data_IF_318913965436
#
_entry.id   IF_318913965436
#
_cell.length_a   1.000
_cell.length_b   1.000
_cell.length_c   1.000
_cell.angle_alpha   90.00
_cell.angle_beta   90.00
_cell.angle_gamma   90.00
#
_symmetry.space_group_name_H-M   'P 1'
#
loop_
_entity.id
_entity.type
_entity.pdbx_description
1 polymer ?
#
# COMPACT_ATOMS: atom_id res chain seq x y z
N UNK A 1 -0.34 15.07 -4.23
CA UNK A 1 0.77 15.02 -4.57
C UNK A 1 1.36 15.96 -5.28
N UNK A 2 0.71 16.36 -6.49
CA UNK A 2 1.02 17.52 -7.51
C UNK A 2 1.12 18.61 -7.56
N UNK A 3 1.15 19.37 -5.92
CA UNK A 3 1.21 20.86 -5.85
C UNK A 3 -0.31 21.66 -6.32
N UNK A 4 -0.72 21.02 -6.98
CA UNK A 4 -1.86 21.72 -7.29
C UNK A 4 -3.22 21.47 -6.17
N UNK A 5 -3.81 22.60 -6.36
CA UNK A 5 -5.16 22.73 -4.71
C UNK A 5 -6.05 21.74 -5.67
N UNK A 6 -6.97 20.99 -4.73
CA UNK A 6 -7.71 20.28 -4.72
C UNK A 6 -8.92 21.05 -5.38
N UNK A 7 -9.61 20.66 -6.60
CA UNK A 7 -10.80 21.64 -6.76
C UNK A 7 -12.00 20.99 -5.73
N UNK A 8 -12.79 22.30 -5.83
CA UNK A 8 -14.42 21.77 -4.36
C UNK A 8 -14.19 21.05 -3.57
N UNK A 9 -13.18 21.57 -2.66
CA UNK A 9 -12.79 20.76 -1.61
C UNK A 9 -13.53 20.66 -0.55
N UNK A 10 -14.82 22.10 -0.16
CA UNK A 10 -15.83 21.84 0.74
C UNK A 10 -16.82 21.08 0.08
N UNK A 11 -17.18 20.84 -1.05
CA UNK A 11 -18.22 19.73 -2.30
C UNK A 11 -17.60 18.43 -1.61
N UNK A 12 -16.26 17.84 -1.77
CA UNK A 12 -15.99 16.65 -1.14
C UNK A 12 -15.83 16.50 0.77
N UNK A 13 -15.66 17.76 1.07
CA UNK A 13 -15.58 17.32 2.71
C UNK A 13 -17.12 16.74 2.86
N UNK A 14 -18.68 18.02 2.47
CA UNK A 14 -19.26 17.55 2.57
C UNK A 14 -20.37 16.49 2.36
N UNK A 15 -19.91 15.35 1.34
CA UNK A 15 -19.80 14.65 0.83
C UNK A 15 -19.68 13.38 1.74
N UNK A 16 -18.38 13.64 2.07
CA UNK A 16 -17.69 12.85 3.01
C UNK A 16 -18.43 12.54 4.24
N UNK A 17 -18.64 13.55 4.81
CA UNK A 17 -19.34 13.40 6.45
C UNK A 17 -20.80 13.26 6.20
N UNK A 18 -20.99 13.23 4.40
CA UNK A 18 -22.36 12.74 4.58
C UNK A 18 -22.45 11.12 4.28
N UNK A 19 -21.50 10.56 4.12
CA UNK A 19 -21.35 9.12 3.44
C UNK A 19 -20.89 8.19 4.93
N UNK A 20 -21.80 7.04 4.84
CA UNK A 20 -21.90 6.43 6.30
C UNK A 20 -21.61 4.81 5.52
N UNK A 21 -19.79 4.80 6.03
CA UNK A 21 -18.80 3.63 5.61
C UNK A 21 -19.17 2.46 6.26
N UNK A 22 -19.56 1.26 5.99
CA UNK A 22 -19.81 -0.27 6.81
C UNK A 22 -19.38 -1.19 6.42
N UNK A 23 -18.06 -1.02 5.72
CA UNK A 23 -17.29 -1.80 5.94
C UNK A 23 -15.32 -1.04 5.80
N UNK A 24 -15.00 -1.67 6.27
CA UNK A 24 -12.91 -1.68 6.74
C UNK A 24 -12.59 -0.40 5.13
N UNK A 25 -12.19 -1.17 4.33
CA UNK A 25 -12.42 -0.30 2.62
C UNK A 25 -13.19 0.99 3.08
N UNK A 26 -14.27 1.15 3.21
CA UNK A 26 -15.04 2.30 2.43
C UNK A 26 -14.71 3.69 4.52
N UNK A 27 -14.71 2.73 5.48
CA UNK A 27 -13.87 3.28 6.69
C UNK A 27 -12.34 4.05 6.36
N UNK A 28 -11.52 3.06 5.49
CA UNK A 28 -9.99 3.80 5.44
C UNK A 28 -10.11 4.65 4.48
N UNK A 29 -10.25 4.87 3.75
CA UNK A 29 -10.73 5.79 2.16
C UNK A 29 -11.29 7.38 2.93
N UNK A 30 -12.73 6.65 3.43
CA UNK A 30 -13.22 8.30 3.81
C UNK A 30 -12.55 8.93 4.97
N UNK A 31 -11.62 8.19 6.27
CA UNK A 31 -10.91 8.84 7.03
C UNK A 31 -9.68 9.19 6.25
N UNK A 32 -9.40 8.73 5.23
CA UNK A 32 -8.03 9.46 4.52
C UNK A 32 -8.11 10.28 3.99
N UNK A 33 -9.15 10.14 2.96
CA UNK A 33 -9.78 11.67 2.02
C UNK A 33 -10.18 13.13 2.81
N UNK A 34 -10.41 12.77 4.26
CA UNK A 34 -10.62 13.58 5.19
C UNK A 34 -9.42 14.45 5.71
N UNK A 35 -8.26 13.63 5.86
CA UNK A 35 -7.03 13.69 6.00
C UNK A 35 -6.15 14.54 5.29
N UNK A 36 -6.67 13.78 4.43
CA UNK A 36 -5.86 14.83 3.30
C UNK A 36 -7.27 16.12 2.39
N UNK A 37 -7.97 16.44 3.30
CA UNK A 37 -9.14 17.87 2.77
C UNK A 37 -8.44 18.26 4.07
N UNK A 38 -7.62 18.49 4.81
CA UNK A 38 -7.43 19.02 6.30
C UNK A 38 -8.36 18.69 7.28
N UNK A 39 -9.41 17.70 7.04
CA UNK A 39 -10.49 17.88 8.38
C UNK A 39 -10.23 16.41 8.86
N UNK A 40 -10.97 16.54 10.28
CA UNK A 40 -10.78 15.09 10.97
C UNK A 40 -11.94 14.48 10.70
N UNK A 41 -11.49 12.62 11.25
CA UNK A 41 -12.42 11.84 10.69
C UNK A 41 -13.40 11.85 11.96
N UNK A 42 -14.67 11.23 12.31
CA UNK A 42 -15.14 11.68 13.61
C UNK A 42 -14.42 10.63 13.89
N UNK A 43 -13.69 10.54 14.92
CA UNK A 43 -12.57 9.94 15.94
C UNK A 43 -13.69 9.33 16.88
N UNK A 44 -14.19 9.45 17.29
CA UNK A 44 -15.47 8.72 18.23
C UNK A 44 -15.88 7.46 17.01
N UNK A 45 -16.98 7.53 16.06
CA UNK A 45 -17.36 6.37 15.71
C UNK A 45 -16.66 5.76 15.18
N UNK A 46 -15.36 6.13 14.55
CA UNK A 46 -14.16 5.27 14.13
C UNK A 46 -13.29 4.82 14.86
N UNK A 47 -13.29 5.10 16.04
CA UNK A 47 -12.07 4.49 17.19
C UNK A 47 -13.64 3.25 17.79
N UNK A 48 -14.82 3.18 17.39
CA UNK A 48 -15.79 2.52 17.94
C UNK A 48 -15.88 0.97 17.46
N UNK A 49 -15.37 1.44 15.56
CA UNK A 49 -15.92 0.72 14.23
C UNK A 49 -14.37 -0.07 14.63
N UNK A 50 -13.41 0.44 15.00
CA UNK A 50 -11.88 -0.27 14.71
C UNK A 50 -12.03 -1.25 15.94
N UNK A 51 -12.33 -0.51 17.26
CA UNK A 51 -12.65 -1.09 18.64
C UNK A 51 -13.10 -3.05 18.35
N UNK A 52 -14.21 -3.11 17.30
CA UNK A 52 -14.85 -4.12 16.86
C UNK A 52 -14.47 -5.05 15.83
N UNK A 53 -13.35 -4.53 15.27
CA UNK A 53 -12.69 -5.37 14.14
C UNK A 53 -11.98 -6.40 15.14
N UNK A 54 -12.33 -7.87 14.22
CA UNK A 54 -11.22 -8.93 15.12
C UNK A 54 -10.23 -8.77 15.24
N UNK A 55 -9.59 -8.30 13.66
CA UNK A 55 -7.95 -8.12 13.75
C UNK A 55 -6.92 -7.47 14.96
N UNK A 56 -7.78 -6.25 15.33
CA UNK A 56 -7.22 -5.26 16.34
C UNK A 56 -6.86 -6.14 17.84
N UNK A 57 -7.96 -7.23 18.03
CA UNK A 57 -7.59 -8.30 18.94
C UNK A 57 -6.69 -9.49 19.30
N UNK A 58 -6.36 -9.46 17.31
CA UNK A 58 -5.72 -10.65 16.79
C UNK A 58 -5.93 -11.71 16.79
N UNK A 59 -7.43 -11.72 16.27
CA UNK A 59 -8.55 -12.51 15.67
C UNK A 59 -8.16 -12.60 14.20
N UNK A 60 -7.24 -13.40 13.16
CA UNK A 60 -7.87 -13.18 12.23
C UNK A 60 -8.07 -14.65 11.80
N UNK A 61 -9.42 -14.49 10.64
CA UNK A 61 -10.06 -15.09 9.62
C UNK A 61 -9.20 -16.01 9.10
N UNK A 62 -9.97 -17.03 8.25
CA UNK A 62 -9.15 -18.28 6.99
C UNK A 62 -8.87 -17.66 6.39
N UNK A 63 -7.71 -16.85 5.63
CA UNK A 63 -7.41 -16.66 4.37
C UNK A 63 -7.76 -16.71 2.94
N UNK A 64 -9.51 -16.18 3.28
CA UNK A 64 -9.66 -16.22 1.77
C UNK A 64 -9.58 -15.62 0.80
N UNK A 65 -8.05 -15.58 -0.02
CA UNK A 65 -7.91 -15.05 -1.15
C UNK A 65 -9.24 -14.78 -2.10
N UNK A 66 -9.58 -13.64 -2.20
CA UNK A 66 -10.60 -13.20 -2.96
C UNK A 66 -9.69 -12.70 -4.13
N UNK A 67 -10.10 -13.09 -5.00
CA UNK A 67 -9.26 -12.58 -6.47
C UNK A 67 -9.27 -11.20 -6.77
N UNK A 68 -9.81 -10.48 -5.99
CA UNK A 68 -10.38 -8.99 -5.93
C UNK A 68 -9.61 -8.08 -4.91
N UNK A 69 -8.84 -9.02 -4.20
CA UNK A 69 -8.27 -8.19 -3.01
C UNK A 69 -6.75 -8.45 -3.41
N UNK A 70 -6.10 -7.24 -3.31
CA UNK A 70 -4.52 -6.53 -3.64
C UNK A 70 -3.00 -7.61 -2.78
N UNK A 71 -3.97 -8.27 -1.78
CA UNK A 71 -3.07 -8.70 -0.72
C UNK A 71 -3.77 -9.33 0.46
N UNK A 72 -4.00 -10.84 1.00
CA UNK A 72 -4.14 -10.50 2.21
C UNK A 72 -4.28 -10.17 3.32
N UNK A 73 -3.29 -9.62 3.22
CA UNK A 73 -2.58 -8.55 4.70
C UNK A 73 -3.13 -6.86 3.97
N UNK A 74 -3.76 -6.68 3.24
CA UNK A 74 -4.15 -5.38 3.01
C UNK A 74 -5.61 -4.56 4.31
N UNK A 75 -6.77 -5.91 5.12
CA UNK A 75 -6.72 -5.39 5.95
C UNK A 75 -6.08 -5.10 7.13
N UNK A 76 -4.96 -5.98 7.22
CA UNK A 76 -3.95 -5.41 8.54
C UNK A 76 -3.93 -4.29 8.79
N UNK A 77 -3.36 -4.22 7.50
CA UNK A 77 -2.56 -2.75 6.66
C UNK A 77 -3.49 -1.60 7.25
N UNK A 78 -4.70 -1.83 6.54
CA UNK A 78 -5.63 -0.67 6.69
C UNK A 78 -6.42 -0.55 8.46
N UNK A 79 -6.09 -1.63 9.18
CA UNK A 79 -6.92 -1.24 10.17
C UNK A 79 -5.74 -1.13 11.10
N UNK A 80 -4.51 -1.17 10.99
CA UNK A 80 -3.79 -0.52 11.45
C UNK A 80 -3.23 1.01 11.77
N UNK A 81 -3.08 1.28 10.21
CA UNK A 81 -3.08 2.27 10.13
C UNK A 81 -4.25 3.49 10.82
N UNK A 82 -5.32 2.80 10.56
CA UNK A 82 -6.97 3.53 11.67
C UNK A 82 -6.69 3.64 13.13
N UNK A 83 -6.26 2.57 13.32
CA UNK A 83 -5.62 2.23 14.98
C UNK A 83 -4.78 3.60 15.16
N UNK A 84 -3.76 3.69 14.37
CA UNK A 84 -2.73 5.09 14.44
C UNK A 84 -3.30 5.88 14.59
N UNK A 85 -3.73 6.60 13.85
CA UNK A 85 -4.83 7.56 13.57
C UNK A 85 -5.95 7.88 14.54
N UNK A 86 -6.70 6.87 15.39
CA UNK A 86 -7.41 7.51 16.42
C UNK A 86 -6.77 6.86 17.44
N UNK A 87 -5.57 6.52 17.56
CA UNK A 87 -5.04 6.10 19.43
C UNK A 87 -5.40 5.29 19.51
N UNK A 88 -5.80 3.70 18.94
CA UNK A 88 -6.39 2.61 19.65
C UNK A 88 -4.79 1.62 19.39
N UNK A 89 -5.22 1.22 20.55
CA UNK A 89 -3.98 -0.43 20.78
C UNK A 89 -4.13 -1.56 20.18
N UNK A 90 -3.82 -1.63 19.18
CA UNK A 90 -3.52 -3.34 18.96
C UNK A 90 -2.71 -4.34 19.56
N UNK A 91 -3.28 -5.52 19.49
CA UNK A 91 -2.36 -7.19 19.69
C UNK A 91 -1.42 -6.68 18.94
N UNK A 92 -0.25 -5.86 19.26
CA UNK A 92 1.13 -5.94 18.35
C UNK A 92 1.69 -7.54 18.08
N UNK A 93 1.73 -8.08 19.22
CA UNK A 93 2.80 -9.79 19.56
C UNK A 93 2.34 -10.57 18.03
N UNK A 94 0.77 -10.79 18.48
CA UNK A 94 -0.06 -11.49 17.29
C UNK A 94 -0.25 -11.54 16.41
N UNK A 95 0.08 -9.89 15.96
CA UNK A 95 -0.48 -9.10 14.64
C UNK A 95 1.25 -9.77 14.12
N UNK A 96 2.45 -9.54 14.48
CA UNK A 96 3.81 -9.84 14.30
C UNK A 96 3.76 -11.48 14.24
N UNK A 97 3.77 -12.01 14.94
CA UNK A 97 3.38 -13.60 14.94
C UNK A 97 2.84 -13.86 13.83
N UNK A 98 1.58 -13.60 13.44
CA UNK A 98 0.90 -13.75 12.41
C UNK A 98 1.52 -13.17 10.95
N UNK A 99 1.72 -12.28 11.08
CA UNK A 99 2.53 -11.59 9.31
C UNK A 99 4.12 -12.33 9.50
N UNK A 100 4.11 -12.49 10.43
CA UNK A 100 5.77 -13.37 10.60
C UNK A 100 5.63 -14.86 9.93
N UNK A 101 4.30 -15.81 10.25
CA UNK A 101 4.58 -17.12 9.93
C UNK A 101 4.12 -16.87 8.21
N UNK A 102 3.61 -16.08 7.67
CA UNK A 102 3.81 -15.87 6.36
C UNK A 102 5.08 -15.30 5.63
N UNK A 103 5.68 -15.55 5.82
CA UNK A 103 7.47 -15.28 5.70
C UNK A 103 7.94 -16.28 5.26
N UNK A 104 8.59 -16.06 3.86
CA UNK A 104 8.27 -17.65 3.18
C UNK A 104 10.39 -17.85 3.05
N UNK A 105 10.93 -18.87 2.62
CA UNK A 105 12.56 -18.96 2.67
C UNK A 105 12.86 -18.20 1.78
N UNK A 106 12.39 -17.89 0.91
CA UNK A 106 12.56 -16.58 -0.09
C UNK A 106 13.13 -15.27 0.61
N UNK A 107 12.45 -14.91 1.38
CA UNK A 107 12.14 -13.70 2.25
C UNK A 107 10.88 -13.01 2.04
N UNK A 108 10.74 -13.26 0.77
CA UNK A 108 8.93 -12.74 0.66
C UNK A 108 8.12 -12.83 1.62
N UNK A 109 6.62 -12.50 1.68
CA UNK A 109 5.54 -12.87 2.50
C UNK A 109 4.46 -12.84 1.14
N UNK A 110 3.76 -14.25 1.87
CA UNK A 110 2.65 -14.77 0.61
C UNK A 110 2.01 -16.18 1.60
N UNK A 111 0.45 -16.40 1.24
CA UNK A 111 -0.23 -17.60 2.03
C UNK A 111 0.17 -18.70 1.19
N UNK A 112 0.22 -20.15 1.54
CA UNK A 112 0.51 -21.27 0.86
C UNK A 112 2.15 -21.72 0.60
N UNK A 113 3.19 -20.73 1.30
CA UNK A 113 4.46 -20.76 0.48
C UNK A 113 4.76 -19.75 -1.03
N UNK A 114 3.66 -18.96 -1.45
CA UNK A 114 3.93 -18.71 -2.51
C UNK A 114 4.16 -17.14 -2.42
N UNK A 115 5.33 -16.77 -1.96
CA UNK A 115 5.59 -15.06 -1.80
C UNK A 115 4.85 -14.03 -3.54
N UNK A 116 4.59 -12.85 -3.56
CA UNK A 116 4.53 -11.42 -3.94
C UNK A 116 4.97 -10.92 -3.59
N UNK A 117 4.88 -9.41 -4.13
CA UNK A 117 5.54 -8.35 -4.21
C UNK A 117 4.52 -7.43 -3.15
N UNK A 118 2.67 -7.47 -3.84
CA UNK A 118 1.76 -7.37 -2.94
C UNK A 118 1.60 -7.39 -1.51
N UNK A 119 1.67 -8.81 -1.32
CA UNK A 119 1.51 -9.29 0.33
C UNK A 119 2.92 -9.16 0.80
N UNK A 120 3.93 -9.03 -0.10
CA UNK A 120 5.54 -8.40 1.09
C UNK A 120 5.28 -7.39 1.12
N UNK A 121 5.04 -5.91 0.21
CA UNK A 121 4.53 -4.61 0.84
C UNK A 121 3.59 -4.76 2.13
N UNK A 122 2.58 -5.20 1.69
CA UNK A 122 1.18 -5.11 2.83
C UNK A 122 2.16 -5.51 4.21
N UNK A 123 2.45 -6.74 4.20
CA UNK A 123 2.99 -7.12 5.72
C UNK A 123 4.24 -6.36 5.77
N UNK A 124 5.19 -5.88 5.59
CA UNK A 124 6.39 -4.80 5.60
C UNK A 124 5.73 -3.76 6.09
N UNK A 125 4.72 -3.29 5.48
CA UNK A 125 3.60 -1.88 5.87
C UNK A 125 3.10 -1.94 7.16
N UNK A 126 2.45 -3.08 7.08
CA UNK A 126 1.60 -4.03 8.82
C UNK A 126 2.38 -3.76 9.86
N UNK A 127 3.53 -3.92 9.61
CA UNK A 127 4.98 -4.69 10.61
C UNK A 127 5.57 -3.23 11.04
N UNK A 128 5.08 -2.24 9.90
CA UNK A 128 6.18 -0.61 10.30
C UNK A 128 5.07 -0.36 11.11
N UNK A 129 3.84 0.11 10.63
CA UNK A 129 2.62 0.38 11.36
C UNK A 129 2.79 0.45 12.52
N UNK A 130 2.70 -0.79 13.46
CA UNK A 130 3.42 -1.25 14.68
C UNK A 130 4.31 -1.14 15.29
N UNK A 131 5.08 -0.38 14.51
CA UNK A 131 6.80 -0.01 15.17
C UNK A 131 8.02 -1.36 15.29
N UNK A 132 7.58 -2.77 14.08
CA UNK A 132 8.14 -3.31 14.28
C UNK A 132 9.66 -2.93 13.40
N UNK A 133 10.82 -2.92 13.51
CA UNK A 133 12.35 -2.66 12.78
C UNK A 133 12.33 -3.45 11.50
N UNK A 134 11.36 -2.81 10.53
CA UNK A 134 11.69 -3.56 9.26
C UNK A 134 13.07 -3.56 8.56
N UNK A 135 13.42 -2.24 8.89
CA UNK A 135 14.89 -2.11 8.06
C UNK A 135 16.02 -3.16 8.15
N UNK A 136 15.47 -4.19 9.70
CA UNK A 136 16.64 -5.47 9.79
C UNK A 136 15.92 -6.51 8.85
N UNK A 137 15.04 -6.78 8.43
CA UNK A 137 14.49 -7.47 7.37
C UNK A 137 15.31 -7.72 6.09
N UNK A 138 16.65 -8.51 5.75
CA UNK A 138 17.67 -8.80 5.09
C UNK A 138 17.18 -9.07 4.39
N UNK A 139 16.74 -10.24 4.10
CA UNK A 139 16.11 -11.33 3.50
C UNK A 139 14.78 -10.93 2.21
N UNK A 140 14.29 -10.31 3.12
CA UNK A 140 12.77 -9.32 2.50
C UNK A 140 13.53 -8.06 1.90
N UNK A 141 14.36 -7.21 1.81
CA UNK A 141 15.00 -6.54 0.97
C UNK A 141 15.54 -7.75 -0.31
N UNK A 142 16.21 -8.58 -0.03
CA UNK A 142 16.44 -9.62 -1.01
C UNK A 142 15.62 -9.92 -2.16
N UNK A 143 14.40 -10.37 -1.41
CA UNK A 143 13.19 -10.62 -2.18
C UNK A 143 12.93 -9.05 -3.38
N UNK A 144 12.51 -8.48 -2.79
CA UNK A 144 11.87 -6.88 -3.66
C UNK A 144 13.30 -6.75 -4.43
N UNK A 145 14.52 -6.89 -4.01
CA UNK A 145 15.33 -6.30 -4.94
C UNK A 145 15.29 -7.75 -6.19
N UNK A 146 15.00 -8.64 -6.16
CA UNK A 146 15.04 -9.33 -6.89
C UNK A 146 13.86 -9.06 -7.99
N UNK A 147 11.98 -8.45 -7.44
CA UNK A 147 11.69 -8.23 -7.93
C UNK A 147 11.51 -7.00 -9.04
N UNK A 148 12.84 -6.12 -8.69
CA UNK A 148 13.19 -4.71 -9.01
C UNK A 148 14.17 -5.32 -10.47
N UNK A 149 13.71 -4.41 -11.76
CA UNK A 149 14.08 -5.14 -13.13
C UNK A 149 15.06 -4.21 -13.68
N UNK A 150 16.32 -4.03 -14.12
CA UNK A 150 17.06 -3.18 -15.37
C UNK A 150 16.60 -2.25 -15.99
N UNK A 151 15.97 -2.89 -16.40
CA UNK A 151 15.12 -1.81 -17.63
C UNK A 151 13.73 -0.99 -16.80
N UNK A 152 14.05 -0.93 -15.68
CA UNK A 152 13.01 -0.17 -15.04
C UNK A 152 12.18 -1.04 -14.09
N UNK A 153 11.51 -0.93 -13.27
CA UNK A 153 10.11 -1.01 -12.92
C UNK A 153 10.22 -2.60 -11.51
N UNK A 154 9.47 -2.93 -11.15
CA UNK A 154 8.99 -3.77 -10.63
C UNK A 154 7.98 -5.00 -11.03
N UNK A 155 8.08 -6.60 -10.59
CA UNK A 155 7.51 -7.33 -10.92
C UNK A 155 6.57 -7.69 -9.82
N UNK A 156 5.26 -8.49 -9.62
CA UNK A 156 5.13 -9.30 -9.15
C UNK A 156 5.45 -10.15 -8.03
N UNK A 157 6.18 -11.37 -9.06
CA UNK A 157 7.65 -12.42 -7.77
C UNK A 157 9.04 -12.12 -8.68
N UNK A 158 9.98 -12.50 -8.28
CA UNK A 158 11.33 -12.63 -9.16
C UNK A 158 11.17 -12.93 -10.53
N UNK A 159 10.54 -14.30 -10.86
CA UNK A 159 10.61 -14.69 -12.32
C UNK A 159 9.69 -14.44 -13.40
N UNK A 160 9.40 -13.26 -12.84
CA UNK A 160 8.16 -12.69 -14.19
C UNK A 160 8.66 -11.36 -14.55
N UNK A 161 8.88 -11.36 -15.95
CA UNK A 161 8.98 -10.48 -16.72
C UNK A 161 8.53 -8.99 -16.49
N UNK A 162 7.45 -9.05 -16.85
CA UNK A 162 6.71 -7.71 -16.86
C UNK A 162 6.32 -6.78 -15.83
N UNK A 163 6.69 -5.65 -15.50
CA UNK A 163 6.38 -4.78 -14.63
C UNK A 163 4.83 -4.01 -14.98
N UNK A 164 4.08 -3.70 -13.82
CA UNK A 164 3.09 -3.41 -13.92
C UNK A 164 2.60 -2.10 -12.86
N UNK A 165 2.03 -1.45 -13.06
CA UNK A 165 2.13 -0.24 -12.46
C UNK A 165 1.64 -0.18 -11.29
N UNK A 166 1.30 -0.94 -10.15
CA UNK A 166 0.88 -1.45 -8.89
C UNK A 166 2.44 -1.86 -8.00
N UNK A 167 2.96 -2.62 -9.02
CA UNK A 167 4.17 -3.34 -8.52
C UNK A 167 4.83 -2.70 -8.63
N UNK A 168 5.34 -1.57 -9.39
CA UNK A 168 6.16 -0.56 -9.59
C UNK A 168 5.73 0.48 -8.14
N UNK A 169 4.56 0.82 -7.82
CA UNK A 169 4.31 1.21 -6.57
C UNK A 169 4.70 0.72 -5.65
N UNK A 170 4.07 -0.51 -5.55
CA UNK A 170 4.52 -1.41 -4.00
C UNK A 170 6.27 -1.68 -3.81
N UNK A 171 6.70 -2.12 -4.76
CA UNK A 171 8.24 -1.81 -4.94
C UNK A 171 9.22 -0.98 -4.48
N UNK A 172 8.38 0.07 -4.88
CA UNK A 172 9.25 1.69 -4.66
C UNK A 172 9.06 1.90 -3.00
N UNK A 173 7.57 1.77 -2.66
CA UNK A 173 7.43 2.25 -1.50
C UNK A 173 7.73 1.31 -0.32
N UNK A 174 7.81 -0.36 -0.60
CA UNK A 174 8.53 -1.13 -0.14
C UNK A 174 10.27 -0.66 0.33
N UNK A 175 10.55 -0.51 -0.98
CA UNK A 175 12.07 0.20 -0.56
C UNK A 175 12.27 1.27 0.40
N UNK A 176 11.03 2.24 0.29
CA UNK A 176 11.47 3.25 1.20
C UNK A 176 10.90 3.04 2.37
N UNK A 177 10.39 2.02 2.86
CA UNK A 177 9.84 1.81 4.06
C UNK A 177 11.01 0.80 4.95
N UNK A 178 12.09 0.37 4.27
CA UNK A 178 13.20 -0.29 4.31
C UNK A 178 14.45 0.44 4.01
N UNK A 179 14.16 1.52 4.06
CA UNK A 179 14.79 2.79 3.71
C UNK A 179 16.60 2.73 2.91
N UNK A 180 15.44 1.94 1.82
CA UNK A 180 16.49 1.94 0.57
C UNK A 180 16.00 2.43 -0.73
N UNK A 181 17.06 3.17 -1.68
CA UNK A 181 16.58 3.50 -2.75
C UNK A 181 16.27 2.52 -3.95
N UNK A 182 15.78 3.24 -5.22
CA UNK A 182 15.52 2.26 -6.53
C UNK A 182 16.90 2.01 -7.14
N UNK A 183 17.07 1.12 -7.60
CA UNK A 183 18.42 0.62 -8.35
C UNK A 183 18.57 1.57 -9.67
N UNK A 184 17.06 1.12 -10.57
CA UNK A 184 17.23 1.83 -11.75
C UNK A 184 15.70 3.23 -11.63
N UNK A 185 16.29 4.47 -10.92
CA UNK A 185 15.41 5.33 -11.15
C UNK A 185 15.28 6.02 -12.47
N UNK A 186 16.00 6.13 -13.08
CA UNK A 186 15.65 6.73 -14.53
C UNK A 186 14.88 5.95 -15.70
N UNK A 187 15.33 4.37 -15.77
CA UNK A 187 14.22 3.43 -16.68
C UNK A 187 13.32 3.22 -15.13
N UNK A 188 12.64 3.48 -14.38
CA UNK A 188 11.24 3.45 -13.94
C UNK A 188 10.56 4.30 -13.98
N UNK A 189 11.35 5.60 -14.05
CA UNK A 189 10.52 6.71 -14.43
C UNK A 189 10.28 6.98 -15.85
N UNK A 190 10.98 6.45 -16.97
CA UNK A 190 10.71 6.21 -18.30
C UNK A 190 9.70 5.19 -18.64
N UNK A 191 9.74 3.84 -17.75
CA UNK A 191 8.66 3.23 -17.69
C UNK A 191 7.56 3.75 -17.16
N UNK A 192 7.60 4.70 -16.20
CA UNK A 192 5.68 5.26 -15.49
C UNK A 192 5.42 6.09 -16.67
N UNK A 193 6.26 6.80 -16.99
CA UNK A 193 6.03 8.03 -18.14
C UNK A 193 5.34 7.35 -19.12
N UNK A 194 5.87 5.90 -20.04
CA UNK A 194 5.02 5.55 -20.89
C UNK A 194 3.60 4.99 -20.53
N UNK A 195 3.01 5.33 -19.83
CA UNK A 195 1.52 4.54 -19.17
C UNK A 195 1.00 6.21 -19.17
N UNK A 196 1.32 7.29 -19.37
CA UNK A 196 0.59 8.20 -19.45
C UNK A 196 -0.34 8.56 -20.96
N UNK A 197 -1.68 8.94 -20.21
CA UNK A 197 -2.20 8.56 -21.30
C UNK A 197 -3.06 10.23 -21.65
N UNK A 198 -3.39 10.43 -23.13
CA UNK A 198 -3.22 11.48 -23.42
C UNK A 198 -4.82 12.61 -22.77
N UNK A 199 -4.97 11.95 -22.16
CA UNK A 199 -6.61 12.48 -20.62
C UNK A 199 -5.53 12.79 -19.46
N UNK A 200 -4.18 12.42 -19.48
CA UNK A 200 -3.33 12.97 -18.01
C UNK A 200 -2.89 12.37 -17.24
N UNK A 201 -3.93 11.04 -17.22
CA UNK A 201 -4.23 10.01 -16.20
C UNK A 201 -3.00 8.78 -16.84
N UNK A 202 -2.21 8.08 -15.62
CA UNK A 202 -1.62 6.86 -16.21
C UNK A 202 -3.23 5.69 -16.43
N UNK A 203 -2.11 5.00 -17.06
CA UNK A 203 -2.18 3.11 -17.07
C UNK A 203 -2.15 2.25 -16.15
N UNK A 204 -2.25 0.93 -16.37
CA UNK A 204 -1.50 -0.31 -15.56
C UNK A 204 -0.12 -0.33 -16.15
N UNK A 205 -0.02 -0.54 -17.96
CA UNK A 205 0.73 -0.59 -18.54
C UNK A 205 1.23 1.10 -19.44
N UNK A 206 1.83 0.56 -20.66
CA UNK A 206 1.81 1.14 -21.83
C UNK A 206 0.77 1.27 -22.96
N UNK A 207 -0.26 -0.07 -22.57
CA UNK A 207 -1.80 -0.15 -23.09
C UNK A 207 -3.02 -0.20 -22.08
N UNK A 208 -4.00 0.31 -22.07
CA UNK A 208 -5.19 0.42 -20.94
C UNK A 208 -5.69 2.39 -21.19
N UNK A 209 -6.70 1.87 -20.43
CA UNK A 209 -7.54 2.93 -19.50
C UNK A 209 -6.65 3.49 -18.84
N UNK A 210 -6.63 5.18 -18.80
CA UNK A 210 -6.12 5.27 -17.04
C UNK A 210 -7.44 5.56 -15.98
N UNK A 211 -6.84 5.12 -14.66
CA UNK A 211 -7.64 4.80 -13.64
C UNK A 211 -7.27 5.96 -12.53
N UNK A 212 -7.99 6.28 -11.41
CA UNK A 212 -7.54 7.02 -10.19
C UNK A 212 -6.63 6.16 -9.67
N UNK A 213 -6.42 4.78 -9.37
CA UNK A 213 -5.97 4.22 -8.73
C UNK A 213 -3.87 4.01 -9.64
N UNK A 214 -3.55 3.58 -11.04
CA UNK A 214 -2.73 3.54 -12.25
C UNK A 214 -2.44 4.84 -11.86
N UNK A 215 -3.01 5.84 -12.01
CA UNK A 215 -2.27 7.46 -11.65
C UNK A 215 -1.82 7.96 -10.46
N UNK A 216 -2.65 7.35 -9.08
CA UNK A 216 -1.84 7.62 -7.97
C UNK A 216 -0.40 7.03 -8.16
N UNK A 217 -0.76 5.74 -7.93
CA UNK A 217 0.51 4.66 -8.42
C UNK A 217 1.59 5.34 -9.20
N UNK A 218 0.95 5.83 -10.16
CA UNK A 218 2.41 6.29 -11.25
C UNK A 218 2.82 8.08 -10.52
N UNK A 219 1.81 8.66 -9.98
CA UNK A 219 2.38 10.04 -9.31
C UNK A 219 3.57 9.76 -8.04
N UNK A 220 2.67 9.03 -7.69
CA UNK A 220 3.39 8.46 -6.22
C UNK A 220 4.83 7.77 -6.20
N UNK A 221 5.22 6.95 -7.44
CA UNK A 221 6.25 6.65 -7.43
C UNK A 221 7.17 7.82 -8.34
N UNK A 222 6.80 8.46 -9.15
CA UNK A 222 7.83 9.66 -9.69
C UNK A 222 7.90 10.71 -8.90
N UNK A 223 7.19 11.10 -7.61
CA UNK A 223 7.71 11.59 -6.58
C UNK A 223 8.57 10.76 -5.29
N UNK A 224 8.22 9.60 -5.57
CA UNK A 224 9.37 8.89 -4.57
C UNK A 224 10.05 8.71 -5.35
N UNK A 225 10.92 8.67 -6.27
CA UNK A 225 12.06 8.84 -7.17
C UNK A 225 12.82 10.64 -6.72
N UNK A 226 11.71 11.44 -7.43
CA UNK A 226 12.70 12.82 -7.23
C UNK A 226 13.20 13.24 -5.80
N UNK A 227 12.47 12.44 -4.42
CA UNK A 227 12.78 12.87 -3.58
C UNK A 227 14.22 11.93 -2.98
N UNK A 228 14.75 11.09 -3.46
CA UNK A 228 16.00 10.87 -3.68
C UNK A 228 16.95 10.64 -4.03
N UNK A 229 16.75 12.21 -5.10
CA UNK A 229 17.80 13.29 -6.24
C UNK A 229 17.45 14.70 -5.66
#
# INVERSE_FOLDING_TARGET
LLGSPSPNIEKTVKWLRGFVPDILYSHYYVAKALELCGEEPNKEHLRKFILSLPIIRGEFGAVDVHAEVASEFLSVFMATELANMVGVKVNREKIIDWLLSFKNNDGGFGAYGCSNLNSTYHAIASLSNIGYPVKLLKETLGYIRACEKPYGGFTVIPSASTPYMEHIYYGAAALNLLGERLRYPQQTAELVLKCQNANGGFARSDIGISTFEDTFYAVSTLKTINSQW
#
